data_IF_457269485608
#
_entry.id   IF_457269485608
#
_cell.length_a   1.000
_cell.length_b   1.000
_cell.length_c   1.000
_cell.angle_alpha   90.00
_cell.angle_beta   90.00
_cell.angle_gamma   90.00
#
_symmetry.space_group_name_H-M   'P 1'
#
loop_
_entity.id
_entity.type
_entity.pdbx_description
1 polymer ?
#
# COMPACT_ATOMS: atom_id res chain seq x y z
N UNK A 1 46.68 68.98 44.03
CA UNK A 1 46.80 67.76 43.26
C UNK A 1 46.45 66.46 43.99
N UNK A 2 45.31 65.88 44.33
CA UNK A 2 45.21 64.71 44.81
C UNK A 2 45.14 63.43 43.87
N UNK A 3 46.37 62.64 43.78
CA UNK A 3 46.31 61.45 43.29
C UNK A 3 44.88 60.28 43.39
N UNK A 4 43.96 60.03 42.60
CA UNK A 4 43.22 59.36 42.57
C UNK A 4 43.90 57.49 42.62
N UNK A 5 43.73 56.58 43.60
CA UNK A 5 44.57 55.85 43.34
C UNK A 5 43.71 54.70 42.39
N UNK A 6 44.40 53.98 41.24
CA UNK A 6 44.06 52.85 41.06
C UNK A 6 43.91 51.33 41.51
N UNK A 7 42.80 51.08 42.67
CA UNK A 7 42.83 49.88 43.15
C UNK A 7 41.28 49.16 42.18
N UNK A 8 40.65 49.40 41.51
CA UNK A 8 39.75 49.02 40.97
C UNK A 8 39.87 47.67 39.76
N UNK A 9 40.90 48.10 39.11
CA UNK A 9 41.96 46.93 38.13
C UNK A 9 41.65 45.38 38.69
N UNK A 10 41.90 44.99 39.67
CA UNK A 10 42.05 43.60 39.56
C UNK A 10 40.34 43.04 39.99
N UNK A 11 39.53 43.77 40.38
CA UNK A 11 38.21 43.57 40.30
C UNK A 11 37.29 42.91 39.49
N UNK A 12 37.52 44.12 37.91
CA UNK A 12 37.14 43.79 36.72
C UNK A 12 37.61 42.71 36.54
N UNK A 13 39.28 42.72 36.21
CA UNK A 13 39.01 41.11 35.30
C UNK A 13 38.67 39.90 36.62
N UNK A 14 38.73 39.76 37.63
CA UNK A 14 38.31 39.00 38.09
C UNK A 14 36.77 38.39 37.82
N UNK A 15 35.79 39.69 37.73
CA UNK A 15 34.52 39.37 37.14
C UNK A 15 34.30 39.61 35.90
N UNK A 16 34.97 39.88 35.06
CA UNK A 16 35.31 39.08 33.51
C UNK A 16 35.55 37.79 33.40
N UNK A 17 36.73 37.12 33.92
CA UNK A 17 37.00 35.72 33.85
C UNK A 17 35.49 34.61 34.86
N UNK A 18 35.33 34.95 35.79
CA UNK A 18 33.84 34.37 36.63
C UNK A 18 33.11 34.62 35.71
N UNK A 19 32.47 35.44 35.09
CA UNK A 19 31.45 35.60 34.22
C UNK A 19 31.81 34.50 33.00
N UNK A 20 32.82 34.41 32.42
CA UNK A 20 32.94 33.36 31.48
C UNK A 20 33.10 32.10 31.54
N UNK A 21 33.36 32.33 32.99
CA UNK A 21 33.18 30.62 33.83
C UNK A 21 32.10 30.37 33.92
N UNK A 22 31.14 31.21 34.54
CA UNK A 22 30.22 30.69 34.10
C UNK A 22 29.00 30.56 32.88
N UNK A 23 29.25 31.17 31.93
CA UNK A 23 28.60 31.13 31.18
C UNK A 23 29.48 29.37 29.94
N UNK A 24 30.69 29.02 30.74
CA UNK A 24 30.78 27.68 29.96
C UNK A 24 30.24 26.37 30.82
N UNK A 25 29.58 26.72 32.26
CA UNK A 25 28.62 25.95 32.82
C UNK A 25 27.79 25.63 32.15
N UNK A 26 26.95 26.61 31.48
CA UNK A 26 25.20 25.99 30.81
C UNK A 26 25.61 25.49 29.59
N UNK A 27 26.71 25.22 29.01
CA UNK A 27 27.33 24.36 27.87
C UNK A 27 26.47 22.61 28.49
N UNK A 28 24.91 22.67 28.74
CA UNK A 28 24.44 21.55 28.81
C UNK A 28 25.28 20.50 27.49
N UNK A 29 25.96 20.12 27.36
CA UNK A 29 26.29 18.98 26.38
C UNK A 29 25.12 17.90 25.84
N UNK A 30 24.36 18.53 25.06
CA UNK A 30 23.33 17.96 24.33
C UNK A 30 23.55 16.81 24.11
N UNK A 31 23.24 15.56 25.65
CA UNK A 31 22.98 14.26 25.05
C UNK A 31 22.23 14.17 23.52
N UNK A 32 22.59 13.81 22.76
CA UNK A 32 22.10 13.58 21.48
C UNK A 32 21.44 12.23 21.88
N UNK A 33 20.44 12.01 22.44
CA UNK A 33 19.51 10.93 22.52
C UNK A 33 19.79 10.03 21.11
N UNK A 34 20.27 9.17 21.60
CA UNK A 34 20.15 7.91 20.84
C UNK A 34 19.06 7.59 20.19
N UNK A 35 18.95 7.54 18.44
CA UNK A 35 17.50 7.17 17.70
C UNK A 35 17.00 6.29 18.39
N UNK A 36 15.61 6.55 18.53
CA UNK A 36 14.81 5.66 19.06
C UNK A 36 15.02 4.34 18.59
N UNK A 37 14.98 3.65 17.21
CA UNK A 37 15.46 2.48 16.64
C UNK A 37 16.63 2.17 16.04
N UNK A 38 17.58 2.60 17.56
CA UNK A 38 18.97 2.00 17.20
C UNK A 38 18.70 1.18 17.87
N UNK A 39 19.39 -0.27 17.22
CA UNK A 39 19.70 -1.85 17.48
C UNK A 39 18.33 -2.27 17.95
N UNK A 40 17.09 -1.88 17.13
CA UNK A 40 15.81 -2.15 17.42
C UNK A 40 15.22 -2.62 16.06
N UNK A 41 14.48 -4.32 16.18
CA UNK A 41 14.17 -4.66 15.04
C UNK A 41 12.71 -4.25 14.52
N UNK A 42 12.06 -3.53 13.67
CA UNK A 42 10.78 -3.66 13.37
C UNK A 42 10.36 -4.67 12.23
N UNK A 43 9.08 -5.23 12.82
CA UNK A 43 8.25 -6.40 11.79
C UNK A 43 7.21 -5.67 11.73
N UNK A 44 7.84 -6.01 9.93
CA UNK A 44 6.79 -5.65 9.17
C UNK A 44 5.79 -7.18 8.80
N UNK A 45 4.80 -6.96 9.15
CA UNK A 45 3.48 -7.66 8.90
C UNK A 45 3.03 -7.70 7.43
N UNK A 46 2.98 -8.67 6.75
CA UNK A 46 2.22 -8.89 5.57
C UNK A 46 0.92 -9.75 5.53
N UNK A 47 -0.52 -9.44 5.18
CA UNK A 47 -1.66 -10.01 5.02
C UNK A 47 -1.82 -11.37 4.27
N UNK A 48 -0.95 -11.80 3.60
CA UNK A 48 -0.41 -12.65 2.26
C UNK A 48 0.27 -13.41 2.37
N UNK A 49 1.08 -14.15 1.35
CA UNK A 49 1.90 -15.49 1.85
C UNK A 49 2.97 -14.96 0.99
N UNK A 50 3.91 -15.61 1.13
CA UNK A 50 5.55 -15.30 0.52
C UNK A 50 5.53 -15.48 -1.30
N UNK A 51 6.31 -14.63 -1.86
CA UNK A 51 6.63 -14.78 -3.09
C UNK A 51 5.74 -13.72 -3.53
N UNK A 52 4.70 -13.52 -3.66
CA UNK A 52 3.60 -12.81 -3.80
C UNK A 52 3.77 -11.19 -4.49
N UNK A 53 3.23 -10.45 -5.35
CA UNK A 53 3.44 -9.52 -5.64
C UNK A 53 3.73 -8.32 -3.51
N UNK A 54 2.47 -8.64 -3.68
CA UNK A 54 2.97 -7.94 -1.96
C UNK A 54 3.74 -8.34 -0.74
N UNK A 55 4.50 -9.09 -0.88
CA UNK A 55 5.76 -9.39 -0.33
C UNK A 55 7.03 -8.66 -1.14
N UNK A 56 7.01 -9.04 -2.49
CA UNK A 56 8.16 -8.37 -3.24
C UNK A 56 8.04 -6.52 -3.10
N UNK A 57 6.65 -5.94 -3.20
CA UNK A 57 6.88 -4.48 -2.75
C UNK A 57 7.22 -4.17 -1.47
N UNK A 58 7.19 -4.70 -0.35
CA UNK A 58 7.27 -5.00 1.09
C UNK A 58 8.22 -5.17 1.07
N UNK A 59 9.17 -5.81 0.22
CA UNK A 59 11.04 -6.11 0.50
C UNK A 59 11.52 -5.08 -0.24
N UNK A 60 10.79 -4.20 -1.17
CA UNK A 60 11.62 -2.75 -1.91
C UNK A 60 11.48 -1.94 -0.91
N UNK A 61 10.08 -1.97 -0.61
CA UNK A 61 9.52 -0.81 0.45
C UNK A 61 10.94 -0.97 1.37
N UNK A 62 10.99 -2.14 2.34
CA UNK A 62 11.69 -2.09 3.52
C UNK A 62 13.35 -1.39 3.28
N UNK A 63 13.56 -2.24 2.34
CA UNK A 63 15.17 -1.53 1.63
C UNK A 63 15.90 -0.55 1.99
N UNK A 64 14.44 0.47 1.61
CA UNK A 64 14.32 2.17 1.37
C UNK A 64 14.05 2.53 2.26
N UNK A 65 12.80 2.02 4.09
CA UNK A 65 12.85 2.80 4.48
C UNK A 65 13.84 2.69 5.51
N UNK A 66 14.71 1.73 5.82
CA UNK A 66 15.47 1.65 6.81
C UNK A 66 16.58 2.60 6.65
N UNK A 67 16.97 3.03 5.39
CA UNK A 67 17.77 3.99 4.81
C UNK A 67 17.15 5.70 5.72
N UNK A 68 15.90 5.64 6.01
CA UNK A 68 15.60 7.05 6.07
C UNK A 68 14.65 6.84 8.04
N UNK A 69 15.40 5.79 8.60
CA UNK A 69 14.76 5.80 9.86
C UNK A 69 15.68 5.73 10.36
N UNK A 70 15.44 7.09 11.56
CA UNK A 70 17.15 7.61 12.44
C UNK A 70 17.28 6.17 13.16
N UNK A 71 18.83 5.80 13.05
CA UNK A 71 19.38 4.29 13.79
C UNK A 71 18.93 3.53 13.28
N UNK A 72 18.65 2.85 11.70
CA UNK A 72 18.14 2.33 10.81
C UNK A 72 18.80 0.70 11.37
N UNK A 73 17.44 0.46 12.00
CA UNK A 73 16.77 -0.49 12.42
C UNK A 73 16.59 -2.02 11.86
N UNK A 74 16.75 -3.12 12.21
CA UNK A 74 16.49 -4.31 10.94
C UNK A 74 14.97 -4.34 11.17
N UNK A 75 14.87 -4.53 9.59
CA UNK A 75 13.24 -5.28 8.99
C UNK A 75 13.16 -6.64 9.04
N UNK A 76 12.29 -6.81 10.02
CA UNK A 76 11.79 -8.50 9.63
C UNK A 76 10.49 -8.58 9.04
N UNK A 77 10.28 -10.13 8.03
CA UNK A 77 8.83 -9.99 7.74
C UNK A 77 8.24 -11.36 8.62
N UNK A 78 6.75 -10.79 8.69
CA UNK A 78 5.89 -11.85 9.34
C UNK A 78 4.91 -11.57 8.21
N UNK A 79 4.56 -13.17 7.60
CA UNK A 79 3.66 -13.63 6.94
C UNK A 79 2.13 -14.10 7.56
N UNK A 80 0.88 -13.80 7.71
CA UNK A 80 -0.66 -13.96 7.93
C UNK A 80 -1.53 -14.04 6.76
N UNK A 81 -1.21 -14.58 5.85
CA UNK A 81 -2.17 -15.19 5.36
C UNK A 81 -3.59 -15.11 5.44
N UNK A 82 -4.32 -14.73 4.86
CA UNK A 82 -5.54 -15.13 5.33
C UNK A 82 -6.87 -14.21 5.32
N UNK A 83 -8.14 -14.71 4.74
CA UNK A 83 -9.49 -13.98 4.95
C UNK A 83 -9.02 -12.35 3.86
N UNK A 84 -8.58 -12.50 2.37
CA UNK A 84 -7.98 -11.20 2.47
C UNK A 84 -7.32 -10.38 3.54
N UNK A 85 -6.58 -10.47 4.37
CA UNK A 85 -5.68 -10.06 5.08
C UNK A 85 -6.23 -9.53 6.02
N UNK A 86 -7.73 -9.88 6.50
CA UNK A 86 -8.21 -9.78 7.75
C UNK A 86 -7.49 -10.63 9.04
N UNK A 87 -7.33 -11.58 9.09
CA UNK A 87 -6.63 -11.98 10.14
C UNK A 87 -5.63 -11.46 10.71
N UNK A 88 -5.13 -10.62 9.59
CA UNK A 88 -3.57 -9.42 9.73
C UNK A 88 -3.83 -8.60 10.75
N UNK A 89 -4.94 -7.78 9.92
CA UNK A 89 -5.50 -6.29 10.53
C UNK A 89 -6.15 -6.63 11.70
N UNK A 90 -6.78 -7.88 11.84
CA UNK A 90 -7.35 -8.40 13.35
C UNK A 90 -5.98 -8.32 14.67
N UNK A 91 -5.29 -9.14 13.93
CA UNK A 91 -4.33 -9.14 14.97
C UNK A 91 -3.57 -7.85 15.19
N UNK A 92 -2.88 -7.42 14.08
CA UNK A 92 -2.57 -5.57 14.40
C UNK A 92 -3.20 -4.85 15.55
N UNK A 93 -4.90 -5.15 15.19
CA UNK A 93 -5.60 -4.24 16.08
C UNK A 93 -5.50 -4.20 17.41
N UNK A 94 -5.59 -5.99 17.64
CA UNK A 94 -5.96 -6.45 19.14
C UNK A 94 -5.03 -6.87 19.74
N UNK A 95 -3.34 -7.95 19.28
CA UNK A 95 -2.53 -8.18 19.62
C UNK A 95 -1.08 -7.52 20.14
N UNK A 96 -0.94 -6.53 18.55
CA UNK A 96 0.22 -5.87 18.35
C UNK A 96 0.25 -5.10 19.48
N UNK A 97 1.98 -5.28 19.93
CA UNK A 97 2.25 -3.72 20.97
C UNK A 97 2.22 -2.84 20.20
N UNK A 98 1.84 -1.92 20.66
CA UNK A 98 1.61 -0.35 20.80
C UNK A 98 2.65 0.50 20.81
N UNK A 99 3.60 -0.31 20.65
CA UNK A 99 5.11 0.23 20.43
C UNK A 99 6.55 1.04 19.73
N UNK A 100 5.45 1.08 18.18
CA UNK A 100 5.91 1.75 17.19
C UNK A 100 7.08 0.61 16.40
N UNK A 101 7.35 -0.57 17.01
CA UNK A 101 8.32 -1.87 16.41
C UNK A 101 7.20 -2.71 15.40
N UNK A 102 6.17 -2.20 15.24
CA UNK A 102 4.78 -3.25 14.54
C UNK A 102 4.96 -2.37 13.20
N UNK A 103 5.13 -2.66 11.79
CA UNK A 103 4.02 -2.16 10.80
C UNK A 103 3.34 -3.25 9.81
N UNK A 104 2.53 -2.74 9.47
CA UNK A 104 1.53 -3.65 8.94
C UNK A 104 1.08 -2.89 7.19
N UNK A 105 1.73 -4.22 6.11
CA UNK A 105 1.51 -3.67 4.88
C UNK A 105 0.23 -4.15 4.58
N UNK A 106 -0.70 -3.16 4.79
CA UNK A 106 -2.36 -3.32 4.19
C UNK A 106 -2.76 -3.93 3.17
N UNK A 107 -3.45 -4.97 3.02
CA UNK A 107 -4.57 -5.07 1.75
C UNK A 107 -5.52 -4.66 1.45
N UNK A 108 -5.82 -4.12 0.21
CA UNK A 108 -6.93 -2.72 -0.30
C UNK A 108 -8.22 -3.81 0.37
N UNK A 109 -8.51 -5.18 0.68
CA UNK A 109 -9.66 -5.57 1.05
C UNK A 109 -9.95 -5.44 2.62
N UNK A 110 -8.63 -4.96 3.55
CA UNK A 110 -9.12 -4.48 4.83
C UNK A 110 -10.62 -3.21 5.20
N UNK A 111 -10.15 -2.41 3.83
CA UNK A 111 -10.94 -1.17 3.98
C UNK A 111 -12.32 -1.49 3.74
N UNK A 112 -13.10 -2.39 2.96
CA UNK A 112 -14.36 -2.48 2.71
C UNK A 112 -14.71 -3.74 3.24
N UNK A 113 -14.52 -4.00 3.59
CA UNK A 113 -14.29 -5.22 4.88
C UNK A 113 -15.38 -4.61 5.96
N UNK A 114 -14.53 -3.47 6.55
CA UNK A 114 -15.18 -2.87 7.69
C UNK A 114 -15.98 -1.86 7.19
N UNK A 115 -16.06 -0.82 5.94
CA UNK A 115 -17.59 -0.15 5.37
C UNK A 115 -18.44 -0.84 5.20
N UNK A 116 -17.88 -2.02 4.88
CA UNK A 116 -19.80 -3.00 4.57
C UNK A 116 -19.80 -4.01 5.83
N UNK A 117 -19.38 -4.02 7.00
CA UNK A 117 -19.26 -4.30 7.66
C UNK A 117 -19.55 -5.84 7.89
N UNK A 118 -18.82 -6.50 7.36
CA UNK A 118 -18.19 -8.31 7.17
C UNK A 118 -17.85 -8.72 8.14
N UNK A 119 -18.81 -9.57 8.08
CA UNK A 119 -18.45 -10.33 9.55
C UNK A 119 -16.73 -11.41 9.72
N UNK A 120 -16.05 -10.75 11.30
CA UNK A 120 -15.49 -11.10 11.76
C UNK A 120 -14.06 -10.01 11.58
N UNK A 121 -14.31 -8.83 10.91
CA UNK A 121 -13.98 -7.87 11.06
C UNK A 121 -13.69 -7.31 12.75
N UNK A 122 -12.43 -7.28 13.26
CA UNK A 122 -12.61 -6.82 14.42
C UNK A 122 -11.10 -5.56 14.86
N UNK A 123 -11.48 -4.47 13.65
CA UNK A 123 -10.49 -3.35 13.51
C UNK A 123 -11.45 -2.55 13.10
N UNK A 124 -10.55 -1.27 13.37
CA UNK A 124 -11.23 -0.19 13.33
C UNK A 124 -10.25 0.88 12.40
N UNK A 125 -10.82 0.98 11.47
CA UNK A 125 -10.16 1.66 10.16
C UNK A 125 -9.97 2.80 10.76
N UNK A 126 -10.11 3.43 11.26
CA UNK A 126 -10.16 5.02 11.18
C UNK A 126 -8.73 5.30 12.84
N UNK A 127 -8.90 3.79 13.26
CA UNK A 127 -7.72 3.94 14.44
C UNK A 127 -6.59 3.56 14.28
N UNK A 128 -6.17 3.20 12.77
CA UNK A 128 -5.06 2.96 11.98
C UNK A 128 -4.43 4.28 11.68
N UNK A 129 -3.03 4.54 11.82
CA UNK A 129 -2.37 5.08 11.42
C UNK A 129 -1.19 4.88 10.00
N UNK A 130 -2.29 5.86 9.15
CA UNK A 130 -1.62 5.22 7.85
C UNK A 130 -0.59 6.39 7.50
N UNK A 131 0.58 6.02 7.08
CA UNK A 131 2.03 6.06 6.78
C UNK A 131 2.20 7.24 5.56
N UNK A 132 1.93 6.17 4.21
CA UNK A 132 1.63 6.29 3.39
C UNK A 132 1.46 5.09 2.25
N UNK A 133 1.89 5.06 0.88
CA UNK A 133 1.56 4.02 0.00
C UNK A 133 2.54 4.50 -1.02
N UNK A 134 2.88 3.00 -1.86
CA UNK A 134 3.62 2.50 -2.62
C UNK A 134 2.80 2.74 -4.00
N UNK A 135 1.39 2.62 -4.24
CA UNK A 135 0.76 2.57 -4.88
C UNK A 135 -0.31 3.86 -5.19
N UNK A 136 0.15 4.88 -5.89
CA UNK A 136 -0.73 6.19 -6.29
C UNK A 136 -1.23 6.01 -7.95
N UNK A 137 -0.97 4.94 -8.73
CA UNK A 137 -1.35 5.09 -9.54
C UNK A 137 -1.70 3.41 -9.99
N UNK A 138 -3.00 2.62 -9.92
CA UNK A 138 -2.97 1.39 -10.47
C UNK A 138 -3.87 1.53 -12.08
N UNK A 139 -3.30 0.75 -12.68
CA UNK A 139 -4.21 0.56 -14.04
C UNK A 139 -4.74 -1.14 -14.35
N UNK A 140 -5.65 -1.52 -14.27
CA UNK A 140 -6.38 -2.72 -14.27
C UNK A 140 -7.13 -3.28 -15.68
N UNK A 141 -6.46 -4.79 -16.24
CA UNK A 141 -6.96 -5.13 -17.56
C UNK A 141 -8.15 -6.01 -17.32
N UNK A 142 -9.17 -6.14 -17.51
CA UNK A 142 -9.70 -7.09 -18.07
C UNK A 142 -9.48 -7.79 -19.16
N UNK A 143 -9.26 -9.15 -18.90
CA UNK A 143 -8.61 -9.90 -20.06
C UNK A 143 -9.24 -11.22 -20.24
N UNK A 144 -9.69 -11.73 -21.62
CA UNK A 144 -9.68 -12.87 -22.01
C UNK A 144 -8.54 -13.86 -22.76
N UNK A 145 -8.44 -15.06 -22.14
CA UNK A 145 -7.82 -16.37 -22.84
C UNK A 145 -7.62 -16.29 -24.91
N UNK A 146 -6.44 -15.60 -25.24
CA UNK A 146 -6.80 -15.73 -27.11
C UNK A 146 -7.72 -16.66 -27.28
N UNK A 147 -7.35 -18.21 -26.81
CA UNK A 147 -7.95 -19.74 -27.48
C UNK A 147 -9.49 -19.51 -27.21
N UNK A 148 -9.53 -18.67 -25.67
CA UNK A 148 -10.83 -19.13 -26.04
C UNK A 148 -11.91 -17.99 -26.76
N UNK A 149 -11.75 -17.59 -27.53
CA UNK A 149 -12.49 -17.45 -28.95
C UNK A 149 -12.94 -16.04 -28.12
N UNK A 150 -12.66 -15.06 -27.51
CA UNK A 150 -13.54 -13.94 -26.65
C UNK A 150 -12.61 -12.59 -27.03
N UNK A 151 -12.34 -12.56 -28.29
CA UNK A 151 -11.70 -11.47 -28.53
C UNK A 151 -12.75 -9.97 -28.27
N UNK A 152 -13.71 -10.30 -28.13
CA UNK A 152 -14.40 -8.74 -28.22
C UNK A 152 -15.53 -9.03 -27.04
N UNK A 153 -16.25 -7.60 -27.09
CA UNK A 153 -16.86 -7.41 -25.43
C UNK A 153 -18.25 -8.15 -25.70
N UNK A 154 -18.90 -8.36 -27.16
CA UNK A 154 -19.93 -8.73 -27.82
C UNK A 154 -20.03 -10.30 -27.27
N UNK A 155 -19.33 -10.90 -28.00
CA UNK A 155 -18.68 -12.43 -27.58
C UNK A 155 -18.59 -12.95 -26.52
N UNK A 156 -17.65 -11.94 -25.30
CA UNK A 156 -17.97 -12.00 -23.98
C UNK A 156 -19.48 -12.07 -23.27
N UNK A 157 -19.98 -10.98 -23.56
CA UNK A 157 -21.33 -10.95 -23.02
C UNK A 157 -22.20 -12.21 -23.71
N UNK A 158 -22.00 -12.74 -24.74
CA UNK A 158 -23.33 -13.70 -25.20
C UNK A 158 -22.00 -14.96 -24.86
N UNK A 159 -21.41 -15.07 -24.83
CA UNK A 159 -21.10 -16.65 -23.55
C UNK A 159 -21.74 -16.79 -22.68
N UNK A 160 -21.94 -17.76 -21.91
CA UNK A 160 -22.57 -18.42 -20.87
C UNK A 160 -21.04 -19.10 -19.90
N UNK A 161 -21.44 -19.06 -19.16
CA UNK A 161 -20.32 -20.24 -17.94
C UNK A 161 -18.35 -19.80 -18.14
N UNK A 162 -18.80 -18.82 -19.00
CA UNK A 162 -17.25 -18.40 -18.97
C UNK A 162 -16.38 -18.31 -17.46
N UNK A 163 -15.36 -18.92 -17.33
CA UNK A 163 -14.62 -19.19 -15.98
C UNK A 163 -13.66 -17.84 -16.25
N UNK A 164 -14.03 -17.20 -14.85
CA UNK A 164 -12.92 -16.39 -14.51
C UNK A 164 -11.95 -16.63 -13.26
N UNK A 165 -10.59 -17.10 -13.34
CA UNK A 165 -9.66 -16.82 -12.67
C UNK A 165 -9.54 -15.35 -11.48
N UNK A 166 -9.80 -15.68 -10.05
CA UNK A 166 -9.38 -14.23 -9.36
C UNK A 166 -8.35 -15.14 -8.17
N UNK A 167 -7.67 -14.41 -7.78
CA UNK A 167 -7.27 -14.37 -6.17
C UNK A 167 -8.37 -14.98 -4.97
N UNK A 168 -7.22 -15.65 -3.98
CA UNK A 168 -8.35 -16.12 -3.17
C UNK A 168 -10.25 -14.85 -2.72
N UNK A 169 -10.99 -15.62 -2.29
CA UNK A 169 -12.28 -15.06 -1.52
C UNK A 169 -11.86 -13.63 -0.89
N UNK A 170 -11.86 -12.98 -1.02
CA UNK A 170 -12.09 -11.57 -0.17
C UNK A 170 -11.10 -10.88 -0.78
N UNK A 171 -10.01 -11.22 -1.49
CA UNK A 171 -8.92 -10.22 -2.20
C UNK A 171 -9.40 -9.19 -3.02
N UNK A 172 -8.91 -8.47 -3.61
CA UNK A 172 -9.57 -6.98 -3.96
C UNK A 172 -9.39 -7.50 -5.51
N UNK A 173 -8.44 -8.96 -6.06
CA UNK A 173 -8.52 -9.41 -7.43
C UNK A 173 -10.09 -9.84 -7.92
N UNK A 174 -10.54 -10.29 -6.24
CA UNK A 174 -11.75 -11.48 -6.33
C UNK A 174 -12.67 -10.15 -6.63
N UNK A 175 -12.73 -9.36 -5.82
CA UNK A 175 -13.81 -8.18 -6.05
C UNK A 175 -13.84 -7.84 -7.34
N UNK A 176 -12.94 -7.63 -7.50
CA UNK A 176 -12.50 -6.65 -9.18
C UNK A 176 -12.86 -7.53 -10.31
N UNK A 177 -12.76 -8.89 -10.17
CA UNK A 177 -13.15 -9.88 -11.08
C UNK A 177 -15.02 -9.53 -11.19
N UNK A 178 -15.29 -9.84 -9.97
CA UNK A 178 -16.92 -9.76 -9.54
C UNK A 178 -17.63 -8.54 -10.10
N UNK A 179 -17.13 -7.35 -9.83
CA UNK A 179 -17.50 -6.37 -10.62
C UNK A 179 -17.31 -5.94 -11.69
N UNK A 180 -16.41 -6.30 -12.74
CA UNK A 180 -16.25 -6.36 -13.68
C UNK A 180 -16.99 -7.24 -14.62
N UNK A 181 -17.56 -8.58 -14.64
CA UNK A 181 -18.29 -8.98 -14.69
C UNK A 181 -19.57 -9.21 -14.41
N UNK A 182 -20.22 -8.14 -13.66
CA UNK A 182 -21.34 -7.84 -13.80
C UNK A 182 -21.43 -6.42 -14.13
N UNK A 183 -20.91 -5.35 -14.30
CA UNK A 183 -20.71 -4.27 -14.77
C UNK A 183 -20.95 -4.67 -16.32
N UNK A 184 -19.99 -5.94 -16.82
CA UNK A 184 -19.86 -6.06 -18.31
C UNK A 184 -21.29 -6.70 -18.73
N UNK A 185 -22.06 -7.63 -17.74
CA UNK A 185 -23.08 -7.95 -18.54
C UNK A 185 -23.26 -9.30 -18.60
N UNK A 186 -21.82 -10.20 -17.91
CA UNK A 186 -21.83 -11.77 -18.34
C UNK A 186 -22.69 -12.45 -17.92
N UNK A 187 -23.41 -13.42 -18.92
CA UNK A 187 -24.06 -14.83 -18.09
C UNK A 187 -23.48 -15.95 -17.51
N UNK A 188 -24.19 -15.58 -16.66
CA UNK A 188 -23.34 -17.24 -16.20
C UNK A 188 -22.12 -17.47 -15.19
N UNK A 189 -21.10 -16.26 -15.65
CA UNK A 189 -19.27 -16.10 -14.94
C UNK A 189 -19.44 -17.21 -14.02
N UNK A 190 -18.74 -18.13 -14.14
CA UNK A 190 -18.19 -19.17 -13.23
C UNK A 190 -16.73 -18.58 -12.63
N UNK A 191 -16.95 -18.57 -11.33
CA UNK A 191 -15.84 -17.82 -10.66
C UNK A 191 -14.69 -18.72 -9.83
N UNK A 192 -13.17 -18.90 -10.62
CA UNK A 192 -12.45 -20.08 -9.92
C UNK A 192 -11.62 -19.51 -8.67
N UNK A 193 -11.57 -19.10 -7.89
CA UNK A 193 -11.20 -18.58 -6.78
C UNK A 193 -9.80 -19.05 -6.23
N UNK A 194 -9.02 -18.57 -5.65
CA UNK A 194 -7.66 -19.28 -4.76
C UNK A 194 -6.57 -19.00 -5.59
N UNK A 195 -6.12 -18.27 -6.57
CA UNK A 195 -4.80 -18.26 -6.95
C UNK A 195 -4.62 -17.38 -6.80
N UNK A 196 -2.88 -17.50 -6.03
CA UNK A 196 -2.04 -16.63 -6.12
C UNK A 196 -2.12 -16.01 -7.48
N UNK A 197 -1.06 -14.75 -7.79
CA UNK A 197 -0.85 -14.03 -9.30
C UNK A 197 -0.27 -15.49 -9.83
N UNK A 198 0.96 -15.83 -9.32
CA UNK A 198 1.63 -16.66 -10.68
C UNK A 198 1.20 -17.49 -10.85
N UNK A 199 0.41 -18.57 -10.17
CA UNK A 199 -0.38 -19.60 -10.32
C UNK A 199 -1.52 -19.03 -10.99
N UNK A 200 -2.11 -18.00 -11.43
CA UNK A 200 -3.11 -17.51 -12.10
C UNK A 200 -3.03 -17.46 -13.73
N UNK A 201 -1.72 -16.96 -13.64
CA UNK A 201 -1.09 -17.07 -15.22
C UNK A 201 -0.78 -18.49 -15.52
N UNK A 202 -0.10 -18.69 -14.87
CA UNK A 202 0.01 -20.35 -15.18
C UNK A 202 -1.65 -21.03 -15.88
N UNK A 203 -2.61 -21.25 -14.87
CA UNK A 203 -3.76 -21.75 -14.89
C UNK A 203 -4.51 -20.92 -16.29
N UNK A 204 -4.13 -19.91 -16.51
CA UNK A 204 -5.02 -19.02 -18.05
C UNK A 204 -3.82 -19.61 -18.85
N UNK A 205 -2.50 -19.93 -18.98
CA UNK A 205 -2.19 -20.02 -20.14
C UNK A 205 -2.28 -21.87 -20.79
N UNK A 206 -2.72 -22.56 -19.49
CA UNK A 206 -2.84 -24.06 -19.60
C UNK A 206 -4.68 -23.94 -19.97
N UNK A 207 -5.23 -23.12 -20.09
CA UNK A 207 -6.98 -22.57 -20.55
C UNK A 207 -7.94 -23.24 -19.23
N UNK A 208 -7.40 -23.76 -17.96
CA UNK A 208 -8.11 -24.23 -16.68
C UNK A 208 -9.19 -22.36 -16.15
N UNK A 209 -8.96 -21.59 -16.64
CA UNK A 209 -9.44 -20.06 -16.77
C UNK A 209 -9.54 -19.44 -18.15
N UNK A 210 -10.40 -18.62 -18.26
CA UNK A 210 -10.94 -18.26 -19.80
C UNK A 210 -10.93 -16.89 -19.77
N UNK A 211 -10.84 -16.09 -18.66
CA UNK A 211 -10.83 -14.78 -18.33
C UNK A 211 -10.20 -14.60 -16.67
N UNK A 212 -9.64 -12.87 -16.71
CA UNK A 212 -9.08 -12.60 -15.32
C UNK A 212 -9.20 -10.76 -15.18
N UNK A 213 -8.97 -10.26 -14.35
CA UNK A 213 -8.50 -9.19 -13.89
C UNK A 213 -7.42 -9.30 -13.42
N UNK A 214 -5.99 -8.53 -13.99
CA UNK A 214 -4.72 -8.49 -13.72
C UNK A 214 -4.35 -7.12 -14.09
N UNK A 215 -3.21 -6.55 -12.93
CA UNK A 215 -2.78 -5.57 -12.81
C UNK A 215 -2.14 -5.36 -14.11
N UNK A 216 -1.49 -4.21 -14.90
CA UNK A 216 -0.53 -4.04 -15.97
C UNK A 216 0.80 -3.95 -15.68
N UNK A 217 1.32 -4.28 -14.31
CA UNK A 217 2.52 -4.88 -13.80
C UNK A 217 2.40 -6.37 -14.18
N UNK A 218 1.52 -6.95 -13.74
CA UNK A 218 1.10 -8.23 -13.73
C UNK A 218 1.81 -8.99 -15.15
N UNK A 219 0.79 -8.09 -16.04
CA UNK A 219 0.70 -8.40 -17.45
C UNK A 219 1.91 -8.10 -17.94
N UNK A 220 2.68 -7.36 -17.30
CA UNK A 220 4.16 -6.66 -18.03
C UNK A 220 5.15 -8.12 -17.69
N UNK A 221 5.60 -8.13 -16.33
CA UNK A 221 5.84 -8.53 -15.77
C UNK A 221 5.94 -10.09 -16.20
N UNK A 222 4.63 -11.00 -16.40
CA UNK A 222 4.72 -12.06 -16.62
C UNK A 222 4.57 -12.31 -18.07
N UNK A 223 4.84 -11.25 -19.06
CA UNK A 223 5.14 -11.25 -20.42
C UNK A 223 3.81 -11.86 -21.85
N UNK A 224 2.78 -11.69 -20.86
CA UNK A 224 1.38 -11.92 -21.28
C UNK A 224 1.12 -11.00 -22.76
N UNK A 225 1.70 -9.84 -22.70
CA UNK A 225 1.21 -9.14 -23.50
C UNK A 225 2.33 -9.80 -24.73
N UNK A 226 3.91 -10.14 -24.80
CA UNK A 226 4.51 -10.07 -25.79
C UNK A 226 4.25 -11.37 -26.72
N UNK A 227 3.20 -12.90 -25.23
CA UNK A 227 2.76 -13.79 -26.18
C UNK A 227 1.86 -13.82 -27.09
N UNK A 228 1.05 -12.74 -26.82
CA UNK A 228 -0.12 -12.31 -27.57
C UNK A 228 -0.87 -13.28 -27.35
N UNK A 229 -0.82 -14.02 -26.06
CA UNK A 229 -2.11 -14.99 -25.24
C UNK A 229 -3.59 -14.45 -24.91
N UNK A 230 -3.30 -13.06 -25.04
CA UNK A 230 -4.90 -12.55 -24.08
C UNK A 230 -5.28 -11.47 -25.32
N UNK A 231 -6.68 -11.02 -25.06
CA UNK A 231 -7.91 -10.43 -25.62
C UNK A 231 -7.93 -8.78 -24.66
N UNK A 232 -7.42 -7.84 -24.93
CA UNK A 232 -7.98 -7.21 -23.68
C UNK A 232 -9.65 -6.46 -23.97
N UNK A 233 -10.23 -6.82 -23.02
CA UNK A 233 -11.54 -6.48 -23.05
C UNK A 233 -12.17 -4.82 -22.78
N UNK A 234 -11.77 -4.48 -21.59
CA UNK A 234 -11.81 -2.99 -20.68
C UNK A 234 -10.84 -2.79 -19.76
N UNK A 235 -11.01 -1.55 -19.45
CA UNK A 235 -9.80 -1.22 -17.97
C UNK A 235 -10.49 -1.02 -16.99
N UNK A 236 -10.08 -1.00 -16.21
CA UNK A 236 -9.98 -0.15 -14.83
C UNK A 236 -8.96 0.84 -14.37
N UNK A 237 -9.36 2.30 -14.29
CA UNK A 237 -8.46 3.43 -14.11
C UNK A 237 -8.35 3.50 -12.10
N UNK A 238 -7.07 3.68 -11.64
CA UNK A 238 -7.29 4.18 -10.20
C UNK A 238 -5.73 4.85 -10.10
N UNK A 239 -6.59 6.03 -9.93
CA UNK A 239 -7.98 6.67 -9.39
C UNK A 239 -8.33 7.36 -11.60
N UNK A 240 -9.36 7.73 -11.77
CA UNK A 240 -10.47 7.92 -12.47
C UNK A 240 -9.64 8.86 -13.23
N UNK A 241 -9.30 8.75 -14.91
CA UNK A 241 -8.86 9.53 -15.63
C UNK A 241 -7.30 9.10 -15.38
N UNK A 242 -6.57 8.20 -15.18
CA UNK A 242 -5.38 7.74 -15.16
C UNK A 242 -4.74 6.68 -15.68
N UNK A 243 -4.92 7.11 -16.79
CA UNK A 243 -3.87 5.85 -17.89
C UNK A 243 -2.57 5.83 -17.68
N UNK A 244 -2.26 4.51 -17.82
CA UNK A 244 -1.22 3.61 -17.76
C UNK A 244 -0.62 3.79 -19.51
N UNK A 245 0.71 4.89 -19.53
CA UNK A 245 0.90 5.16 -21.45
C UNK A 245 1.04 3.45 -22.15
N UNK A 246 1.67 2.51 -21.51
CA UNK A 246 1.84 2.03 -22.25
C UNK A 246 0.89 1.48 -22.79
N UNK A 247 -0.65 1.20 -22.07
CA UNK A 247 -1.71 0.63 -22.64
C UNK A 247 -2.53 1.80 -23.68
N UNK A 248 -2.11 3.18 -23.27
CA UNK A 248 -3.45 4.03 -24.31
C UNK A 248 -3.60 3.79 -25.31
N UNK A 249 -2.20 3.08 -26.40
CA UNK A 249 -2.50 2.93 -27.76
C UNK A 249 -3.79 1.94 -28.12
N UNK A 250 -4.37 0.80 -27.13
CA UNK A 250 -5.10 0.09 -27.19
C UNK A 250 -6.66 0.42 -27.02
N UNK A 251 -7.18 2.14 -26.68
CA UNK A 251 -8.47 2.65 -26.98
C UNK A 251 -9.48 1.62 -26.02
N UNK A 252 -9.09 1.19 -25.05
CA UNK A 252 -9.99 -0.15 -23.75
C UNK A 252 -11.04 1.05 -23.62
N UNK A 253 -12.36 0.74 -23.50
CA UNK A 253 -13.83 1.48 -23.10
C UNK A 253 -12.74 1.07 -21.02
N UNK A 254 -13.01 2.42 -20.62
CA UNK A 254 -13.29 2.27 -18.86
C UNK A 254 -14.36 1.28 -19.05
N UNK A 255 -13.96 0.78 -17.54
CA UNK A 255 -15.08 -0.11 -17.07
C UNK A 255 -16.42 0.65 -16.38
N UNK A 256 -16.29 1.83 -15.88
CA UNK A 256 -17.24 2.43 -15.99
C UNK A 256 -18.28 2.79 -17.20
N UNK A 257 -17.66 3.00 -17.77
CA UNK A 257 -18.43 3.27 -19.19
C UNK A 257 -19.90 1.84 -19.53
N UNK A 258 -19.67 1.20 -18.60
CA UNK A 258 -20.91 -0.18 -18.41
C UNK A 258 -21.57 -0.15 -17.36
N UNK A 259 -21.56 0.96 -16.15
CA UNK A 259 -22.12 1.07 -14.63
C UNK A 259 -22.72 2.20 -15.71
N UNK A 260 -24.41 1.95 -15.18
CA UNK A 260 -25.52 2.76 -15.90
C UNK A 260 -26.27 2.81 -14.67
N UNK A 261 -26.38 2.70 -13.67
CA UNK A 261 -26.60 3.42 -12.29
C UNK A 261 -25.83 3.81 -11.21
N UNK A 262 -26.36 4.79 -10.50
CA UNK A 262 -25.66 5.39 -9.06
C UNK A 262 -25.23 4.73 -8.42
N UNK A 263 -25.46 3.44 -8.12
CA UNK A 263 -25.04 2.60 -7.21
C UNK A 263 -24.04 1.46 -7.39
N UNK A 264 -23.62 1.58 -9.10
CA UNK A 264 -22.53 1.08 -9.78
C UNK A 264 -21.12 2.09 -10.10
N UNK A 265 -21.94 3.27 -9.81
CA UNK A 265 -20.63 4.09 -9.19
C UNK A 265 -20.15 3.94 -8.86
N UNK A 266 -21.06 4.05 -7.44
CA UNK A 266 -20.36 4.15 -6.33
C UNK A 266 -20.05 2.91 -5.92
N UNK A 267 -19.98 1.12 -6.40
CA UNK A 267 -19.44 0.58 -6.07
C UNK A 267 -17.96 0.73 -6.50
N UNK A 268 -17.97 0.95 -8.04
CA UNK A 268 -16.73 1.48 -8.30
C UNK A 268 -15.74 2.44 -7.73
N UNK A 269 -16.34 3.47 -7.23
CA UNK A 269 -15.57 4.37 -6.57
C UNK A 269 -15.19 3.73 -5.37
N UNK A 270 -15.53 3.03 -4.33
CA UNK A 270 -15.58 2.40 -3.28
C UNK A 270 -14.43 1.20 -3.40
N UNK A 271 -14.46 0.54 -4.78
CA UNK A 271 -13.34 -0.33 -5.14
C UNK A 271 -11.73 0.47 -5.52
N UNK A 272 -12.12 1.60 -6.15
CA UNK A 272 -11.01 2.25 -6.57
C UNK A 272 -10.64 3.15 -5.28
N UNK A 273 -11.53 3.54 -4.21
CA UNK A 273 -10.44 3.77 -3.35
C UNK A 273 -10.04 2.91 -2.11
N UNK A 274 -10.41 2.10 -2.14
CA UNK A 274 -10.01 0.71 -1.67
C UNK A 274 -8.34 0.51 -2.25
N UNK A 275 -8.41 0.62 -3.18
CA UNK A 275 -7.18 0.16 -4.12
C UNK A 275 -6.06 0.73 -4.03
N UNK A 276 -6.88 2.42 -3.93
CA UNK A 276 -5.16 3.32 -3.29
C UNK A 276 -5.30 3.60 -1.95
N UNK A 277 -6.22 2.92 -0.81
CA UNK A 277 -5.81 3.11 0.56
C UNK A 277 -4.89 1.34 0.63
N UNK A 278 -4.06 1.47 0.22
CA UNK A 278 -3.13 -0.13 0.45
C UNK A 278 -2.12 0.29 0.90
N UNK A 279 -2.23 0.88 1.87
CA UNK A 279 -1.04 1.71 2.45
C UNK A 279 -0.14 1.15 3.62
N UNK A 280 1.02 1.16 4.10
CA UNK A 280 1.69 1.34 5.12
C UNK A 280 1.34 1.53 6.65
N UNK A 281 0.66 0.90 7.47
CA UNK A 281 0.01 1.55 8.65
C UNK A 281 0.78 0.86 9.96
N UNK A 282 0.53 1.86 10.96
CA UNK A 282 0.79 1.68 12.49
C UNK A 282 -0.68 1.45 12.87
N UNK A 283 -0.41 0.62 14.50
CA UNK A 283 -1.64 0.68 15.50
C UNK A 283 -1.07 1.31 16.74
N UNK A 284 -2.07 2.73 16.62
CA UNK A 284 -2.43 3.43 17.94
C UNK A 284 -2.01 4.89 17.93
N UNK A 285 -2.95 5.39 18.67
CA UNK A 285 -3.06 6.80 18.78
C UNK A 285 -1.78 7.73 19.44
N UNK A 286 -1.09 7.19 20.54
CA UNK A 286 -0.13 7.79 21.28
C UNK A 286 1.27 7.56 20.48
N UNK A 287 1.67 7.28 19.51
CA UNK A 287 2.84 7.39 18.54
C UNK A 287 2.49 8.56 17.81
N UNK A 288 1.44 8.88 17.27
CA UNK A 288 0.70 10.03 16.49
C UNK A 288 1.97 11.46 16.21
N UNK A 289 2.36 11.75 17.74
CA UNK A 289 3.52 13.06 18.25
C UNK A 289 5.03 12.39 17.50
N UNK A 290 5.08 10.98 17.76
CA UNK A 290 6.61 10.51 16.81
C UNK A 290 6.80 10.49 15.61
N UNK A 291 5.89 9.83 14.90
CA UNK A 291 5.91 9.71 13.27
C UNK A 291 5.71 11.15 12.79
N UNK A 292 5.06 11.76 13.29
CA UNK A 292 3.99 13.48 12.76
C UNK A 292 5.45 13.76 12.88
N UNK A 293 6.54 14.02 13.61
CA UNK A 293 7.80 14.55 13.59
C UNK A 293 8.80 14.31 12.52
N UNK A 294 8.80 13.00 12.04
CA UNK A 294 9.45 12.48 11.04
C UNK A 294 9.08 12.61 9.90
N UNK A 295 7.48 12.75 9.64
CA UNK A 295 7.14 12.33 8.47
C UNK A 295 7.14 13.65 7.88
N UNK A 296 6.87 14.75 8.58
CA UNK A 296 6.58 16.19 8.49
C UNK A 296 7.83 16.76 7.29
N UNK A 297 8.75 16.18 6.99
CA UNK A 297 9.52 16.65 6.03
C UNK A 297 8.97 16.72 4.90
N UNK A 298 8.67 17.83 4.02
CA UNK A 298 8.52 18.21 2.77
C UNK A 298 9.33 17.25 1.82
N UNK A 299 9.19 16.15 0.95
CA UNK A 299 9.63 15.68 -0.36
C UNK A 299 9.84 17.12 -0.49
N UNK A 300 10.17 18.30 -0.85
CA UNK A 300 10.63 19.88 -1.65
C UNK A 300 12.11 18.88 -2.51
N UNK A 301 11.83 17.95 -2.99
CA UNK A 301 13.14 18.38 -4.44
C UNK A 301 12.46 18.79 -5.96
N UNK A 302 12.19 19.57 -6.61
CA UNK A 302 11.31 19.15 -7.71
C UNK A 302 12.45 18.39 -8.63
N UNK A 303 11.75 17.75 -9.80
CA UNK A 303 12.18 17.04 -11.12
C UNK A 303 12.29 18.34 -12.25
#
# INVERSE_FOLDING_TARGET
>A
MRRFGSHYAPALGLFFVVSVMLTIIDADPGFSQAPFYQGKTITLIIGAGPGGMGDLRARALASVLVKHIPGSPTITFQYMAGAGGRKAANHLYNTARADGLTLFRISSSIVPYAVLGESGVQYDIDKLVYLGTTEHVLYYLFNTRKQAGLDTLAKLRAASGVRIGSAPVGYTGYIQSRVSAYLVDMKEPRFIPGYENEDLDVAFARGEVDAQVASTSTVIEHDVVNKKLVDFQAAIEVPKGRKDSRFVNLNLPDIEEFAKADKEKKLLDMMRASDLSAPLCFYRRRLQKLVSTFLRRPCERPI
#
